data_IF_898334760349
#
_entry.id   IF_898334760349
#
_cell.length_a   1.000
_cell.length_b   1.000
_cell.length_c   1.000
_cell.angle_alpha   90.00
_cell.angle_beta   90.00
_cell.angle_gamma   90.00
#
_symmetry.space_group_name_H-M   'P 1'
#
loop_
_entity.id
_entity.type
_entity.pdbx_description
1 polymer ?
#
# COMPACT_ATOMS: atom_id res chain seq x y z
N UNK A 1 3.18 -21.05 -8.46
CA UNK A 1 1.76 -21.14 -8.20
C UNK A 1 0.78 -20.26 -8.74
N UNK A 2 -0.22 -20.94 -9.66
CA UNK A 2 -1.76 -20.09 -10.27
C UNK A 2 -1.97 -18.85 -9.85
N UNK A 3 -1.56 -18.14 -10.81
CA UNK A 3 -2.43 -16.82 -10.21
C UNK A 3 -3.78 -16.59 -10.19
N UNK A 4 -4.89 -17.48 -10.12
CA UNK A 4 -5.77 -18.04 -9.36
C UNK A 4 -5.82 -18.70 -7.72
N UNK A 5 -5.30 -19.34 -8.30
CA UNK A 5 -4.62 -19.94 -6.42
C UNK A 5 -4.43 -19.15 -5.36
N UNK A 6 -4.19 -17.79 -5.43
CA UNK A 6 -3.15 -16.35 -5.16
C UNK A 6 -4.29 -16.61 -3.84
N UNK A 7 -5.13 -16.23 -3.84
CA UNK A 7 -6.40 -15.45 -2.64
C UNK A 7 -6.24 -16.43 -1.53
N UNK A 8 -6.02 -17.85 -1.74
CA UNK A 8 -6.81 -18.62 -1.00
C UNK A 8 -5.15 -18.72 -0.10
N UNK A 9 -3.76 -18.20 -0.10
CA UNK A 9 -3.10 -17.84 0.62
C UNK A 9 -2.48 -16.76 1.32
N UNK A 10 -3.83 -16.03 1.25
CA UNK A 10 -3.37 -14.31 1.62
C UNK A 10 -4.85 -14.71 3.27
N UNK A 11 -4.20 -14.19 4.22
CA UNK A 11 -4.77 -14.39 5.33
C UNK A 11 -5.18 -13.23 5.85
N UNK A 12 -5.15 -12.29 5.21
CA UNK A 12 -5.92 -10.98 5.65
C UNK A 12 -4.48 -9.90 5.69
N UNK A 13 -5.13 -8.54 5.62
CA UNK A 13 -4.47 -7.30 5.53
C UNK A 13 -4.15 -6.44 6.77
N UNK A 14 -3.41 -5.68 6.53
CA UNK A 14 -2.92 -4.52 7.81
C UNK A 14 -2.61 -3.22 6.75
N UNK A 15 -2.06 -2.16 8.11
CA UNK A 15 -1.65 -0.80 7.52
C UNK A 15 -0.73 -0.88 7.45
N UNK A 16 0.68 -0.67 6.55
CA UNK A 16 2.07 -0.55 6.55
C UNK A 16 2.44 0.95 6.03
N UNK A 17 3.48 1.38 7.17
CA UNK A 17 3.96 2.75 6.72
C UNK A 17 5.75 2.18 6.73
N UNK A 18 6.15 1.95 5.40
CA UNK A 18 7.36 1.95 5.47
C UNK A 18 8.67 3.24 5.29
N UNK A 19 8.91 3.72 6.42
CA UNK A 19 9.71 4.46 6.53
C UNK A 19 10.55 4.91 5.14
N UNK A 20 11.52 5.83 5.18
CA UNK A 20 12.07 6.03 4.40
C UNK A 20 13.09 7.64 4.65
N UNK A 21 14.74 7.04 4.66
CA UNK A 21 15.65 8.36 4.12
C UNK A 21 15.78 8.39 2.35
N UNK A 22 15.27 8.82 2.01
CA UNK A 22 15.36 9.25 0.77
C UNK A 22 16.88 9.83 0.22
N UNK A 23 17.30 10.29 1.00
CA UNK A 23 19.15 11.22 0.47
C UNK A 23 19.65 9.85 0.48
N UNK A 24 19.70 9.12 1.75
CA UNK A 24 19.98 7.47 1.85
C UNK A 24 19.94 6.79 0.46
N UNK A 25 18.53 6.83 -0.04
CA UNK A 25 18.03 5.59 -0.58
C UNK A 25 19.09 5.72 -1.92
N UNK A 26 18.57 7.68 -2.39
CA UNK A 26 19.15 7.70 -3.50
C UNK A 26 20.50 7.31 -3.87
N UNK A 27 21.33 7.34 -3.04
CA UNK A 27 23.06 6.87 -3.21
C UNK A 27 23.54 5.62 -3.13
N UNK A 28 22.14 4.76 -2.23
CA UNK A 28 22.42 3.35 -2.01
C UNK A 28 22.10 2.47 -2.98
N UNK A 29 21.15 2.78 -3.46
CA UNK A 29 20.08 1.74 -4.27
C UNK A 29 20.93 1.36 -5.37
N UNK A 30 21.46 2.08 -6.17
CA UNK A 30 22.23 1.19 -7.69
C UNK A 30 23.70 0.28 -6.89
N UNK A 31 23.92 -0.42 -7.27
CA UNK A 31 22.95 -1.63 -8.40
C UNK A 31 21.91 -2.86 -7.42
N UNK A 32 21.84 -2.32 -6.43
CA UNK A 32 21.37 -3.58 -5.69
C UNK A 32 20.21 -3.34 -4.52
N UNK A 33 19.37 -2.56 -5.26
CA UNK A 33 18.12 -1.57 -4.40
C UNK A 33 18.21 -1.39 -3.19
N UNK A 34 17.20 -0.82 -2.61
CA UNK A 34 17.51 0.33 -1.24
C UNK A 34 17.75 -0.55 -0.05
N UNK A 35 18.62 -0.29 1.06
CA UNK A 35 18.93 -0.97 2.04
C UNK A 35 18.96 -0.58 3.61
N UNK A 36 19.54 0.25 3.96
CA UNK A 36 19.71 1.25 5.26
C UNK A 36 18.44 2.16 5.09
N UNK A 37 18.52 2.67 3.85
CA UNK A 37 16.99 3.60 3.79
C UNK A 37 16.21 3.02 3.72
N UNK A 38 15.89 2.12 4.38
CA UNK A 38 14.29 0.89 4.50
C UNK A 38 14.22 0.65 5.59
N UNK A 39 15.36 -0.43 6.28
CA UNK A 39 15.77 -1.39 7.04
C UNK A 39 15.45 -0.86 8.35
N UNK A 40 15.28 0.35 8.46
CA UNK A 40 15.75 1.16 9.72
C UNK A 40 14.29 1.09 10.78
N UNK A 41 13.17 0.95 10.05
CA UNK A 41 11.56 1.55 10.55
C UNK A 41 10.63 0.79 9.82
N UNK A 42 9.56 -0.04 9.94
CA UNK A 42 8.52 -0.17 9.61
C UNK A 42 7.74 -0.31 10.80
N UNK A 43 6.07 0.11 10.18
CA UNK A 43 5.10 0.48 11.04
C UNK A 43 3.66 -0.35 10.63
N UNK A 44 3.61 -1.29 11.61
CA UNK A 44 2.31 -2.78 11.06
C UNK A 44 1.36 -1.93 11.87
N UNK A 45 -0.01 -1.81 11.82
CA UNK A 45 -1.11 -1.65 12.42
C UNK A 45 -1.36 -3.05 13.31
N UNK A 46 -2.25 -2.88 14.38
CA UNK A 46 -2.19 -3.83 15.09
C UNK A 46 -2.98 -5.19 15.39
N UNK A 47 -3.79 -4.81 13.80
CA UNK A 47 -5.18 -5.33 13.27
C UNK A 47 -4.92 -6.10 12.02
N UNK A 48 -5.01 -7.49 12.02
CA UNK A 48 -5.07 -8.16 9.91
C UNK A 48 -6.34 -7.98 10.58
N UNK A 49 -7.20 -7.33 8.89
CA UNK A 49 -8.40 -7.55 8.61
C UNK A 49 -8.42 -9.10 7.23
N UNK A 50 -9.07 -9.86 8.03
CA UNK A 50 -9.35 -10.73 7.42
C UNK A 50 -9.70 -10.97 5.65
N UNK A 51 -9.21 -11.76 4.80
CA UNK A 51 -9.68 -11.58 3.75
C UNK A 51 -11.05 -11.49 3.18
N UNK A 52 -12.03 -12.45 4.03
CA UNK A 52 -13.41 -12.53 4.07
C UNK A 52 -13.90 -11.07 4.54
N UNK A 53 -13.36 -10.88 5.55
CA UNK A 53 -14.13 -9.37 5.47
C UNK A 53 -13.91 -8.37 5.05
N UNK A 54 -13.00 -8.30 3.97
CA UNK A 54 -12.78 -7.35 2.99
C UNK A 54 -13.99 -7.78 1.74
N UNK A 55 -14.32 -8.87 1.71
CA UNK A 55 -14.57 -9.64 0.15
C UNK A 55 -15.63 -8.78 -0.32
N UNK A 56 -17.14 -8.28 0.66
CA UNK A 56 -18.12 -7.34 0.04
C UNK A 56 -16.82 -5.97 -0.57
N UNK A 57 -16.22 -5.44 0.05
CA UNK A 57 -15.43 -4.15 -1.20
C UNK A 57 -14.68 -4.59 -2.45
N UNK A 58 -14.16 -5.84 -2.75
CA UNK A 58 -14.18 -6.30 -3.51
C UNK A 58 -14.33 -5.52 -4.82
N UNK A 59 -13.55 -4.83 -5.75
CA UNK A 59 -13.90 -4.23 -6.91
C UNK A 59 -12.80 -4.86 -8.14
N UNK A 60 -13.14 -4.18 -9.48
CA UNK A 60 -12.05 -4.29 -10.76
C UNK A 60 -10.88 -3.53 -10.46
N UNK A 61 -9.87 -4.05 -11.05
CA UNK A 61 -8.13 -3.84 -11.24
C UNK A 61 -9.01 -2.51 -12.03
N UNK A 62 -7.83 -1.53 -11.83
CA UNK A 62 -7.64 -0.26 -12.87
C UNK A 62 -7.24 -0.75 -14.19
N UNK A 63 -8.42 -0.46 -14.94
CA UNK A 63 -7.77 -0.30 -16.55
C UNK A 63 -6.43 0.51 -16.24
N UNK A 64 -5.53 -0.82 -17.18
CA UNK A 64 -4.17 -0.37 -17.52
C UNK A 64 -3.88 0.97 -18.85
N UNK A 65 -2.95 2.02 -18.39
CA UNK A 65 -3.30 2.98 -19.38
C UNK A 65 -3.15 2.68 -20.88
N UNK A 66 -3.52 3.53 -21.94
CA UNK A 66 -3.15 3.04 -23.33
C UNK A 66 -1.68 2.82 -23.59
N UNK A 67 -1.88 1.94 -24.40
CA UNK A 67 -0.20 1.44 -24.62
C UNK A 67 0.69 0.92 -23.87
N UNK A 68 -0.23 1.10 -22.40
CA UNK A 68 0.71 -0.13 -21.48
C UNK A 68 0.45 -1.94 -21.99
N UNK A 69 1.61 -2.91 -22.04
CA UNK A 69 1.34 -3.51 -22.47
C UNK A 69 0.54 -4.39 -21.70
N UNK A 70 0.38 -5.73 -22.12
CA UNK A 70 -0.38 -6.61 -21.27
C UNK A 70 0.93 -7.27 -20.31
N UNK A 71 0.16 -7.87 -19.09
CA UNK A 71 0.52 -9.11 -18.01
C UNK A 71 1.45 -9.94 -19.35
N UNK A 72 2.15 -10.70 -18.70
CA UNK A 72 2.76 -11.95 -19.30
C UNK A 72 1.48 -12.96 -18.84
N UNK A 73 1.06 -14.10 -19.35
CA UNK A 73 -0.70 -15.03 -18.74
C UNK A 73 -0.35 -15.84 -17.26
N UNK A 74 1.12 -15.93 -17.19
CA UNK A 74 1.04 -16.15 -15.59
C UNK A 74 0.63 -15.34 -14.54
N UNK A 75 0.96 -13.96 -15.21
CA UNK A 75 0.42 -12.75 -14.08
C UNK A 75 -0.76 -12.26 -14.56
N UNK A 76 -1.85 -13.01 -15.21
CA UNK A 76 -3.27 -12.49 -15.79
C UNK A 76 -4.19 -13.56 -15.20
N UNK A 77 -5.26 -13.09 -14.90
CA UNK A 77 -6.45 -13.53 -14.59
C UNK A 77 -7.89 -13.05 -14.35
N UNK A 78 -8.75 -13.51 -15.54
CA UNK A 78 -10.06 -12.69 -15.82
C UNK A 78 -10.65 -12.19 -14.46
N UNK A 79 -10.69 -13.08 -13.63
CA UNK A 79 -11.26 -13.29 -12.01
C UNK A 79 -10.56 -12.01 -11.18
N UNK A 80 -9.23 -11.99 -10.98
CA UNK A 80 -8.32 -11.00 -10.99
C UNK A 80 -9.00 -9.22 -11.13
N UNK A 81 -8.93 -9.49 -12.12
CA UNK A 81 -9.11 -8.52 -13.47
C UNK A 81 -10.60 -8.14 -13.04
N UNK A 82 -11.41 -8.81 -13.05
CA UNK A 82 -12.75 -8.17 -12.38
C UNK A 82 -12.98 -8.18 -10.99
N UNK A 83 -12.36 -8.34 -9.80
CA UNK A 83 -12.39 -8.46 -8.27
C UNK A 83 -11.22 -8.56 -7.53
N UNK A 84 -9.74 -8.41 -8.15
CA UNK A 84 -8.84 -8.58 -7.41
C UNK A 84 -8.60 -7.43 -6.85
N UNK A 85 -8.90 -6.16 -6.87
CA UNK A 85 -8.98 -4.67 -5.96
C UNK A 85 -9.67 -4.78 -4.43
N UNK A 86 -9.51 -3.73 -3.98
CA UNK A 86 -10.37 -3.42 -2.74
C UNK A 86 -10.40 -1.94 -2.97
N UNK A 87 -11.65 -1.42 -2.88
CA UNK A 87 -12.17 -0.31 -2.04
C UNK A 87 -11.95 0.09 -0.94
N UNK A 88 -10.97 0.60 -0.75
CA UNK A 88 -10.94 1.17 0.99
C UNK A 88 -10.16 2.28 1.14
N UNK A 89 -10.75 3.22 1.97
CA UNK A 89 -10.28 4.91 1.65
C UNK A 89 -9.03 4.66 3.13
N UNK A 90 -7.97 5.36 2.31
CA UNK A 90 -7.03 5.80 3.44
C UNK A 90 -6.36 7.19 3.42
N UNK A 91 -6.06 7.16 4.56
CA UNK A 91 -5.55 8.93 5.18
C UNK A 91 -4.33 8.63 6.26
N UNK A 92 -3.84 9.97 5.87
CA UNK A 92 -2.26 10.59 6.10
C UNK A 92 -2.82 11.28 6.68
N UNK A 93 -2.25 11.72 8.04
CA UNK A 93 -2.08 12.60 9.30
C UNK A 93 -1.43 13.34 9.76
N UNK A 94 -0.70 14.51 9.39
CA UNK A 94 0.47 14.52 10.23
C UNK A 94 0.47 15.86 11.00
N UNK A 95 1.11 15.98 11.78
CA UNK A 95 0.80 16.62 13.40
C UNK A 95 2.43 16.95 13.19
N UNK A 96 2.55 18.51 13.44
CA UNK A 96 3.78 19.16 13.73
C UNK A 96 3.83 19.97 15.11
N UNK A 97 4.92 19.71 15.45
CA UNK A 97 5.11 20.41 17.04
C UNK A 97 5.18 21.99 17.07
N UNK A 98 4.54 22.54 16.06
CA UNK A 98 4.17 24.29 16.28
C UNK A 98 2.73 24.52 16.43
N UNK A 99 1.95 23.36 16.28
CA UNK A 99 0.47 23.38 16.65
C UNK A 99 0.12 22.86 18.08
N UNK A 100 1.25 22.11 18.80
CA UNK A 100 0.64 22.16 20.10
C UNK A 100 0.59 23.78 21.30
N UNK A 101 0.85 24.87 20.63
CA UNK A 101 0.77 25.92 20.90
C UNK A 101 -0.87 26.64 21.17
N UNK A 102 -1.14 26.43 20.56
CA UNK A 102 -3.07 26.78 20.25
C UNK A 102 -3.99 25.61 19.91
N UNK A 103 -4.73 25.18 20.78
CA UNK A 103 -5.09 24.09 20.88
C UNK A 103 -6.43 24.41 20.79
N UNK A 104 -6.79 25.27 19.90
CA UNK A 104 -8.46 25.66 19.38
C UNK A 104 -8.34 25.52 17.83
N UNK A 105 -7.72 24.96 17.07
CA UNK A 105 -7.97 24.84 16.02
C UNK A 105 -6.87 23.22 15.62
N UNK A 106 -7.77 22.17 15.11
CA UNK A 106 -7.44 20.94 14.92
C UNK A 106 -6.18 21.02 13.62
N UNK A 107 -5.12 21.35 13.90
CA UNK A 107 -3.68 21.39 12.89
C UNK A 107 -3.62 19.82 12.70
N UNK A 108 -4.13 19.30 11.95
CA UNK A 108 -4.56 18.20 11.25
C UNK A 108 -4.39 18.17 9.74
N UNK A 109 -3.25 18.31 9.15
CA UNK A 109 -3.10 18.83 7.54
C UNK A 109 -3.37 16.95 6.95
N UNK A 110 -4.51 16.93 5.86
CA UNK A 110 -4.50 15.85 5.65
C UNK A 110 -3.50 15.52 4.23
N UNK A 111 -2.63 15.09 4.14
CA UNK A 111 -2.17 14.65 2.89
C UNK A 111 -3.35 14.08 1.71
N UNK A 112 -3.28 14.76 1.01
CA UNK A 112 -3.74 13.57 -0.45
C UNK A 112 -3.57 13.33 -1.14
#
# INVERSE_FOLDING_TARGET
>A
MPIAATGDRIAGFSLLNDWSARDVQAWEYQPLGPFLAKNFQSNVSPWVITAAALAPFRVAQPARPTGDPAPLGYLHDDGDQARGAFAVTMEVLLSTGCATADRRRSGLVRVR
#
